data_IF_385980709435
#
_entry.id   IF_385980709435
#
_cell.length_a   1.000
_cell.length_b   1.000
_cell.length_c   1.000
_cell.angle_alpha   90.00
_cell.angle_beta   90.00
_cell.angle_gamma   90.00
#
_symmetry.space_group_name_H-M   'P 1'
#
loop_
_entity.id
_entity.type
_entity.pdbx_description
1 polymer ?
#
# COMPACT_ATOMS: atom_id res chain seq x y z
N UNK A 1 28.55 -6.03 -18.10
CA UNK A 1 30.07 -6.39 -17.01
C UNK A 1 30.36 -4.82 -16.22
N UNK A 2 30.30 -4.86 -15.17
CA UNK A 2 31.01 -4.02 -14.36
C UNK A 2 30.28 -2.90 -13.41
N UNK A 3 28.65 -2.71 -13.29
CA UNK A 3 28.97 -2.81 -11.55
C UNK A 3 28.77 -1.06 -11.00
N UNK A 4 27.56 -0.79 -10.32
CA UNK A 4 27.40 -0.46 -9.27
C UNK A 4 28.28 1.13 -8.83
N UNK A 5 27.73 2.13 -9.13
CA UNK A 5 28.21 3.41 -8.40
C UNK A 5 27.75 3.71 -7.22
N UNK A 6 28.10 3.38 -6.27
CA UNK A 6 27.97 3.34 -4.43
C UNK A 6 28.13 5.42 -4.70
N UNK A 7 27.50 5.92 -4.60
CA UNK A 7 27.86 7.21 -4.32
C UNK A 7 28.63 7.81 -2.94
N UNK A 8 29.71 7.14 -3.06
CA UNK A 8 30.83 8.28 -1.92
C UNK A 8 30.31 9.11 -1.92
N UNK A 9 30.27 9.93 -1.00
CA UNK A 9 30.31 11.24 -0.55
C UNK A 9 31.22 11.79 -0.46
N UNK A 10 32.01 12.40 -1.61
CA UNK A 10 33.09 13.24 -2.27
C UNK A 10 32.97 14.47 -1.34
N UNK A 11 33.12 15.20 0.06
CA UNK A 11 32.89 16.57 0.38
C UNK A 11 33.89 17.23 -0.04
N UNK A 12 33.90 18.68 -1.29
CA UNK A 12 34.43 19.51 -1.64
C UNK A 12 35.69 20.04 -0.90
N UNK A 13 36.65 20.77 -1.19
CA UNK A 13 37.71 21.30 0.45
C UNK A 13 36.70 22.59 0.48
N UNK A 14 35.52 23.07 0.00
CA UNK A 14 35.36 24.74 -0.09
C UNK A 14 34.20 24.29 1.45
N UNK A 15 33.49 23.01 1.83
CA UNK A 15 32.82 22.46 2.38
C UNK A 15 33.39 22.52 3.99
N UNK A 16 34.67 22.01 3.91
CA UNK A 16 35.48 21.92 5.42
C UNK A 16 35.70 22.90 6.00
N UNK A 17 36.25 23.93 5.07
CA UNK A 17 36.22 25.37 5.34
C UNK A 17 35.34 25.99 6.04
N UNK A 18 33.96 26.21 5.52
CA UNK A 18 32.93 26.75 5.90
C UNK A 18 32.88 25.99 7.60
N UNK A 19 32.73 24.52 7.73
CA UNK A 19 32.62 24.09 8.87
C UNK A 19 33.86 24.64 10.08
N UNK A 20 35.05 25.04 9.29
CA UNK A 20 35.85 25.61 10.50
C UNK A 20 35.33 26.71 10.64
N UNK A 21 34.74 27.68 9.94
CA UNK A 21 34.22 29.11 10.19
C UNK A 21 33.24 29.19 11.00
N UNK A 22 32.58 27.79 11.35
CA UNK A 22 31.19 27.68 12.57
C UNK A 22 30.23 28.32 11.34
N UNK A 23 29.82 28.10 10.47
CA UNK A 23 28.63 28.64 9.72
C UNK A 23 28.05 27.76 9.59
N UNK A 24 28.23 26.39 9.15
CA UNK A 24 27.63 24.74 9.23
C UNK A 24 28.00 23.89 10.40
N UNK A 25 27.06 22.81 10.51
CA UNK A 25 26.88 22.44 11.64
C UNK A 25 27.35 20.95 10.69
N UNK A 26 28.53 20.24 11.56
CA UNK A 26 29.47 19.29 11.03
C UNK A 26 28.58 17.73 10.77
N UNK A 27 28.50 17.10 10.12
CA UNK A 27 27.67 16.23 9.39
C UNK A 27 28.26 15.07 10.50
N UNK A 28 27.29 14.61 11.10
CA UNK A 28 28.10 13.00 11.76
C UNK A 28 28.05 12.15 11.02
N UNK A 29 29.53 12.08 10.35
CA UNK A 29 29.72 10.36 9.50
C UNK A 29 28.90 8.93 10.18
N UNK A 30 27.86 8.01 9.54
CA UNK A 30 27.90 6.60 10.28
C UNK A 30 28.93 6.08 10.50
N UNK A 31 29.07 5.47 11.69
CA UNK A 31 30.36 4.38 11.71
C UNK A 31 30.76 3.44 10.99
N UNK A 32 31.79 3.58 10.42
CA UNK A 32 32.01 2.97 8.94
C UNK A 32 32.31 1.44 9.50
N UNK A 33 31.89 0.36 8.08
CA UNK A 33 31.61 -1.16 8.30
C UNK A 33 32.65 -1.87 9.19
N UNK A 34 33.63 -1.23 9.70
CA UNK A 34 35.03 -2.07 10.48
C UNK A 34 34.68 -1.24 11.99
N UNK A 35 34.23 -0.38 12.21
CA UNK A 35 33.99 0.09 14.01
C UNK A 35 32.62 -1.00 14.07
N UNK A 36 31.70 -1.20 12.94
CA UNK A 36 30.42 -1.88 13.82
C UNK A 36 30.90 -3.36 13.93
N UNK A 37 31.87 -3.63 13.08
CA UNK A 37 32.40 -4.92 13.51
C UNK A 37 33.19 -5.13 14.51
N UNK A 38 34.02 -4.66 14.44
CA UNK A 38 34.84 -4.70 16.14
C UNK A 38 33.76 -4.23 17.51
N UNK A 39 32.45 -3.72 17.18
CA UNK A 39 32.01 -3.35 18.20
C UNK A 39 31.04 -4.77 18.76
N UNK A 40 30.66 -5.28 17.43
CA UNK A 40 29.78 -6.97 17.43
C UNK A 40 30.97 -7.74 18.03
N UNK A 41 32.19 -7.71 17.75
CA UNK A 41 33.34 -9.07 18.31
C UNK A 41 33.60 -8.54 19.66
N UNK A 42 33.29 -7.93 19.80
CA UNK A 42 33.82 -7.42 21.74
C UNK A 42 32.88 -7.90 22.03
N UNK A 43 31.47 -7.74 21.55
CA UNK A 43 29.94 -8.22 22.51
C UNK A 43 30.18 -9.38 22.88
N UNK A 44 30.84 -9.91 21.75
CA UNK A 44 30.37 -11.28 21.61
C UNK A 44 31.48 -11.74 22.62
N UNK A 45 32.37 -11.49 22.44
CA UNK A 45 34.00 -11.95 23.44
C UNK A 45 33.29 -11.82 24.89
N UNK A 46 32.39 -10.57 25.27
CA UNK A 46 32.02 -10.28 26.83
C UNK A 46 30.92 -11.16 27.28
N UNK A 47 30.42 -12.06 25.74
CA UNK A 47 28.99 -13.20 26.10
C UNK A 47 29.72 -14.72 26.65
N UNK A 48 30.82 -15.09 25.54
CA UNK A 48 31.69 -16.40 26.16
C UNK A 48 32.50 -16.14 27.24
N UNK A 49 32.64 -15.38 28.24
CA UNK A 49 33.90 -15.23 29.53
C UNK A 49 32.60 -15.40 30.57
N UNK A 50 31.23 -15.49 30.22
CA UNK A 50 30.20 -15.74 31.45
C UNK A 50 29.80 -17.23 31.58
N UNK A 51 30.54 -18.47 30.88
CA UNK A 51 29.79 -19.65 30.74
C UNK A 51 30.75 -20.72 31.20
N UNK A 52 32.09 -20.73 32.05
CA UNK A 52 32.72 -21.40 32.68
C UNK A 52 33.15 -21.36 33.95
N UNK A 53 32.40 -21.20 34.93
CA UNK A 53 32.55 -21.91 36.16
C UNK A 53 30.98 -22.44 36.63
N UNK A 54 31.09 -23.17 36.76
CA UNK A 54 30.26 -24.70 37.67
C UNK A 54 30.49 -24.16 39.19
N UNK A 55 30.11 -23.76 39.76
CA UNK A 55 29.80 -23.62 41.30
C UNK A 55 28.57 -23.42 42.05
N UNK A 56 27.38 -24.31 42.14
CA UNK A 56 26.85 -24.74 43.11
C UNK A 56 25.82 -23.67 43.87
N UNK A 57 25.52 -22.60 42.98
CA UNK A 57 23.79 -22.19 43.54
C UNK A 57 23.42 -21.88 42.68
N UNK A 58 22.38 -22.68 42.26
CA UNK A 58 21.22 -22.19 41.49
C UNK A 58 20.04 -20.95 41.76
N UNK A 59 20.35 -19.60 41.28
CA UNK A 59 20.32 -18.45 41.67
C UNK A 59 18.88 -18.48 41.24
N UNK A 60 17.23 -18.27 42.13
CA UNK A 60 16.48 -18.67 41.72
C UNK A 60 16.07 -17.18 41.03
N UNK A 61 16.60 -16.38 41.02
CA UNK A 61 16.38 -14.85 40.83
C UNK A 61 16.36 -14.75 39.01
N UNK A 62 17.08 -15.73 38.14
CA UNK A 62 17.06 -15.73 36.60
C UNK A 62 15.79 -16.40 36.46
N UNK A 63 14.94 -16.68 37.30
CA UNK A 63 13.75 -16.87 36.62
C UNK A 63 12.98 -15.56 36.55
N UNK A 64 12.80 -14.71 35.08
CA UNK A 64 11.47 -14.41 34.90
C UNK A 64 10.80 -15.14 34.25
N UNK A 65 10.17 -15.54 35.30
CA UNK A 65 8.45 -16.29 35.87
C UNK A 65 7.83 -15.03 36.54
N UNK A 66 8.13 -13.83 35.80
CA UNK A 66 7.42 -12.15 36.39
C UNK A 66 5.67 -12.88 36.27
N UNK A 67 5.86 -13.39 37.57
CA UNK A 67 4.46 -14.15 37.80
C UNK A 67 3.34 -12.41 38.31
N UNK A 68 3.99 -11.27 38.20
CA UNK A 68 3.72 -9.92 38.49
C UNK A 68 3.59 -9.23 36.89
N UNK A 69 3.22 -10.23 36.14
CA UNK A 69 1.96 -9.77 34.77
C UNK A 69 0.79 -9.34 35.76
N UNK A 70 0.13 -8.33 35.78
CA UNK A 70 -1.14 -7.85 36.08
C UNK A 70 -2.20 -8.15 35.40
N UNK A 71 -3.40 -8.64 35.67
CA UNK A 71 -4.14 -9.62 35.05
C UNK A 71 -4.02 -8.93 33.35
N UNK A 72 -4.12 -7.65 33.58
CA UNK A 72 -3.79 -6.35 32.38
C UNK A 72 -3.26 -7.02 30.99
N UNK A 73 -2.15 -7.12 31.27
CA UNK A 73 -0.71 -7.32 30.53
C UNK A 73 -0.54 -9.09 30.30
N UNK A 74 -1.25 -9.96 30.97
CA UNK A 74 -1.99 -11.31 30.65
C UNK A 74 -2.91 -11.26 29.31
N UNK A 75 -3.91 -10.29 29.77
CA UNK A 75 -5.06 -10.07 29.06
C UNK A 75 -4.61 -9.61 27.44
N UNK A 76 -3.63 -8.58 27.90
CA UNK A 76 -3.05 -8.19 26.44
C UNK A 76 -2.13 -8.61 25.55
N UNK A 77 -1.47 -9.49 26.42
CA UNK A 77 -1.00 -10.37 25.66
C UNK A 77 -1.44 -11.24 24.57
N UNK A 78 -2.76 -11.98 25.50
CA UNK A 78 -3.85 -12.85 25.06
C UNK A 78 -4.35 -12.73 23.60
N UNK A 79 -4.63 -11.33 24.25
CA UNK A 79 -5.64 -10.56 22.62
C UNK A 79 -4.53 -10.18 21.44
N UNK A 80 -3.49 -9.94 21.73
CA UNK A 80 -2.38 -10.03 20.28
C UNK A 80 -2.19 -11.04 19.93
N UNK A 81 -2.19 -11.78 20.46
CA UNK A 81 -1.76 -13.40 19.92
C UNK A 81 -2.98 -14.34 19.51
N UNK A 82 -4.49 -13.75 19.83
CA UNK A 82 -5.60 -14.35 18.90
C UNK A 82 -5.51 -13.44 18.15
N UNK A 83 -5.49 -11.91 17.84
CA UNK A 83 -5.26 -10.80 16.93
C UNK A 83 -4.60 -11.38 15.78
N UNK A 84 -2.87 -11.66 15.82
CA UNK A 84 -1.80 -12.62 15.34
C UNK A 84 -3.16 -13.85 14.88
N UNK A 85 -3.49 -14.73 15.28
CA UNK A 85 -3.62 -15.74 14.91
C UNK A 85 -4.74 -15.64 13.80
N UNK A 86 -6.05 -14.75 13.98
CA UNK A 86 -7.10 -14.34 13.14
C UNK A 86 -6.20 -14.14 11.80
N UNK A 87 -5.45 -13.34 11.54
CA UNK A 87 -4.67 -12.87 10.57
C UNK A 87 -4.45 -13.86 9.92
N UNK A 88 -3.40 -15.02 10.63
CA UNK A 88 -2.57 -15.53 10.17
C UNK A 88 -3.81 -16.78 9.46
N UNK A 89 -4.62 -17.05 10.09
CA UNK A 89 -5.89 -18.10 9.19
C UNK A 89 -6.80 -17.30 8.16
N UNK A 90 -6.50 -16.35 8.02
CA UNK A 90 -7.40 -15.21 6.45
C UNK A 90 -6.91 -16.46 5.24
N UNK A 91 -7.17 -16.48 4.59
CA UNK A 91 -6.89 -17.04 3.20
C UNK A 91 -6.29 -15.83 2.01
N UNK A 92 -5.19 -16.32 1.95
CA UNK A 92 -3.90 -15.34 0.91
C UNK A 92 -3.90 -15.69 -0.45
N UNK A 93 -4.58 -14.85 -0.83
CA UNK A 93 -4.79 -14.84 -2.61
C UNK A 93 -3.37 -14.30 -3.51
N UNK A 94 -3.00 -13.22 -3.05
CA UNK A 94 -1.87 -12.45 -3.72
C UNK A 94 -1.46 -12.43 -5.21
N UNK A 95 -3.11 -12.87 -6.14
CA UNK A 95 -2.48 -13.07 -7.43
C UNK A 95 -3.92 -12.85 -8.24
N UNK A 96 -4.19 -13.22 -9.49
CA UNK A 96 -5.27 -12.61 -10.11
C UNK A 96 -5.51 -14.13 -10.87
N UNK A 97 -6.77 -14.93 -10.62
CA UNK A 97 -7.05 -15.86 -11.14
C UNK A 97 -7.82 -16.09 -12.23
N UNK A 98 -7.81 -16.21 -13.77
CA UNK A 98 -8.01 -16.60 -14.77
C UNK A 98 -9.63 -17.48 -14.33
N UNK A 99 -10.49 -17.20 -14.47
CA UNK A 99 -11.88 -17.94 -14.47
C UNK A 99 -12.80 -18.09 -15.94
N UNK A 100 -13.03 -19.36 -15.87
CA UNK A 100 -14.39 -19.95 -16.77
C UNK A 100 -15.65 -19.29 -16.32
N UNK A 101 -17.18 -19.56 -17.29
CA UNK A 101 -18.15 -19.49 -16.65
C UNK A 101 -18.57 -20.54 -15.79
N UNK A 102 -17.84 -21.67 -15.75
CA UNK A 102 -18.33 -23.27 -14.94
C UNK A 102 -17.20 -22.85 -13.59
N UNK A 103 -16.40 -22.00 -14.02
CA UNK A 103 -16.06 -21.98 -12.36
C UNK A 103 -16.57 -20.77 -11.60
N UNK A 104 -16.98 -19.96 -12.28
CA UNK A 104 -17.69 -19.02 -11.98
C UNK A 104 -18.92 -19.36 -9.68
N UNK A 105 -19.53 -20.18 -10.34
CA UNK A 105 -20.23 -20.44 -9.06
C UNK A 105 -18.88 -21.05 -7.83
N UNK A 106 -18.15 -22.15 -8.07
CA UNK A 106 -17.28 -22.10 -7.23
C UNK A 106 -16.37 -21.04 -6.71
N UNK A 107 -15.39 -20.24 -7.40
CA UNK A 107 -14.79 -19.36 -7.42
C UNK A 107 -15.50 -17.68 -6.92
N UNK A 108 -16.55 -17.48 -7.31
CA UNK A 108 -17.71 -15.97 -6.72
C UNK A 108 -18.53 -16.85 -5.34
N UNK A 109 -19.16 -17.48 -5.47
CA UNK A 109 -20.53 -18.30 -4.55
C UNK A 109 -20.11 -18.96 -3.94
N UNK A 110 -19.15 -19.80 -3.72
CA UNK A 110 -18.66 -20.97 -2.91
C UNK A 110 -17.32 -20.00 -1.95
N UNK A 111 -17.17 -18.71 -2.25
CA UNK A 111 -15.71 -18.04 -1.73
C UNK A 111 -15.66 -18.51 -0.43
N UNK A 112 -15.14 -18.19 0.75
CA UNK A 112 -14.84 -17.65 2.36
C UNK A 112 -15.62 -16.59 2.39
N UNK A 113 -17.09 -17.14 3.84
CA UNK A 113 -16.96 -15.98 4.18
C UNK A 113 -16.33 -14.89 4.65
N UNK A 114 -16.81 -13.60 4.75
CA UNK A 114 -16.12 -12.41 4.84
C UNK A 114 -14.25 -11.98 3.87
N UNK A 115 -14.98 -12.81 2.99
CA UNK A 115 -13.77 -12.40 1.73
C UNK A 115 -14.26 -11.70 0.63
N UNK A 116 -14.02 -10.68 0.00
CA UNK A 116 -14.13 -9.75 -0.75
C UNK A 116 -13.63 -10.47 -1.95
N UNK A 117 -14.49 -10.55 -3.26
CA UNK A 117 -14.52 -11.59 -4.53
C UNK A 117 -14.46 -10.05 -5.63
N UNK A 118 -13.68 -9.70 -6.48
CA UNK A 118 -13.42 -8.82 -7.34
C UNK A 118 -12.77 -9.47 -8.38
N UNK A 119 -14.00 -9.60 -9.15
CA UNK A 119 -14.15 -10.06 -10.73
C UNK A 119 -14.29 -8.68 -11.87
N UNK A 120 -13.08 -8.98 -12.50
CA UNK A 120 -12.93 -8.17 -13.31
C UNK A 120 -13.19 -8.85 -14.64
N UNK A 121 -14.39 -8.35 -15.82
CA UNK A 121 -14.73 -8.73 -17.09
C UNK A 121 -14.28 -7.52 -17.97
N UNK A 122 -13.36 -7.98 -18.89
CA UNK A 122 -12.22 -7.86 -19.56
C UNK A 122 -12.44 -8.45 -21.30
N UNK A 123 -11.62 -7.64 -22.44
CA UNK A 123 -11.71 -7.95 -23.32
C UNK A 123 -10.26 -7.64 -24.12
N UNK A 124 -9.51 -8.94 -24.56
CA UNK A 124 -8.30 -8.95 -24.81
C UNK A 124 -7.88 -7.70 -25.90
N UNK A 125 -8.96 -7.22 -27.25
CA UNK A 125 -8.73 -6.24 -28.18
C UNK A 125 -8.92 -4.99 -27.50
N UNK A 126 -9.18 -4.79 -26.59
CA UNK A 126 -10.01 -2.91 -26.20
C UNK A 126 -8.59 -2.99 -24.83
N UNK A 127 -7.90 -1.79 -25.03
CA UNK A 127 -6.79 -1.39 -24.93
C UNK A 127 -7.02 -1.03 -23.26
N UNK A 128 -7.84 -0.52 -22.89
CA UNK A 128 -8.13 0.04 -21.51
C UNK A 128 -8.63 -1.60 -20.55
N UNK A 129 -9.01 -2.21 -20.98
CA UNK A 129 -9.43 -3.43 -21.01
C UNK A 129 -8.03 -4.38 -20.21
N UNK A 130 -7.11 -4.63 -21.38
CA UNK A 130 -5.85 -5.05 -21.00
C UNK A 130 -5.24 -4.18 -19.96
N UNK A 131 -5.09 -3.02 -20.04
CA UNK A 131 -4.42 -2.08 -19.37
C UNK A 131 -4.84 -1.88 -17.76
N UNK A 132 -6.17 -2.24 -17.47
CA UNK A 132 -6.95 -2.85 -16.36
C UNK A 132 -6.23 -3.92 -15.14
N UNK A 133 -6.15 -5.00 -16.08
CA UNK A 133 -5.69 -6.45 -15.88
C UNK A 133 -4.77 -6.17 -15.35
N UNK A 134 -3.79 -5.59 -15.68
CA UNK A 134 -2.46 -5.29 -15.52
C UNK A 134 -2.14 -4.45 -14.17
N UNK A 135 -2.99 -3.37 -13.75
CA UNK A 135 -2.87 -2.94 -12.72
C UNK A 135 -3.81 -4.22 -11.77
N UNK A 136 -4.68 -4.53 -12.11
CA UNK A 136 -5.22 -5.70 -11.35
C UNK A 136 -3.96 -6.45 -10.29
N UNK A 137 -3.62 -6.95 -11.56
CA UNK A 137 -2.21 -8.15 -10.91
C UNK A 137 -1.16 -7.50 -10.15
N UNK A 138 -1.00 -5.89 -10.52
CA UNK A 138 -0.29 -5.35 -9.41
C UNK A 138 -1.08 -5.18 -8.12
N UNK A 139 -2.55 -4.93 -7.85
CA UNK A 139 -2.63 -4.65 -6.98
C UNK A 139 -2.86 -6.01 -5.83
N UNK A 140 -3.34 -7.00 -6.46
CA UNK A 140 -3.21 -8.44 -6.17
C UNK A 140 -2.38 -8.74 -5.06
N UNK A 141 -1.40 -7.91 -5.65
CA UNK A 141 0.13 -8.97 -4.43
C UNK A 141 0.25 -8.15 -3.67
N UNK A 142 -0.52 -6.63 -3.53
CA UNK A 142 -0.57 -5.64 -2.53
C UNK A 142 -1.48 -6.51 -1.25
N UNK A 143 -2.45 -6.79 -2.01
CA UNK A 143 -4.08 -7.03 -0.89
C UNK A 143 -4.15 -8.07 -1.22
N UNK A 144 -3.39 -8.78 -0.09
CA UNK A 144 -3.47 -10.22 -0.24
C UNK A 144 -4.74 -11.31 0.15
N UNK A 145 -5.27 -10.41 1.60
CA UNK A 145 -6.56 -10.65 1.49
C UNK A 145 -7.93 -10.55 1.15
N UNK A 146 -7.46 -10.17 -0.30
CA UNK A 146 -8.73 -9.78 -1.14
C UNK A 146 -8.67 -10.85 -2.48
N UNK A 147 -9.67 -11.34 -2.97
CA UNK A 147 -9.39 -12.60 -4.27
C UNK A 147 -10.07 -11.28 -5.44
N UNK A 148 -8.77 -11.74 -6.27
CA UNK A 148 -8.85 -10.82 -7.47
C UNK A 148 -9.10 -12.53 -8.57
N UNK A 149 -10.26 -11.98 -9.23
CA UNK A 149 -10.39 -13.06 -10.59
C UNK A 149 -10.60 -12.11 -11.67
N UNK A 150 -10.09 -12.92 -13.10
CA UNK A 150 -10.61 -12.03 -14.37
C UNK A 150 -11.16 -13.14 -15.00
N UNK A 151 -12.30 -12.36 -16.02
CA UNK A 151 -13.11 -13.34 -17.21
C UNK A 151 -13.21 -12.42 -18.15
N UNK A 152 -12.85 -13.04 -19.11
CA UNK A 152 -12.88 -12.57 -20.75
C UNK A 152 -14.74 -12.48 -20.91
N UNK A 153 -15.55 -11.59 -20.65
CA UNK A 153 -16.55 -11.21 -20.85
C UNK A 153 -17.62 -11.54 -21.53
N UNK A 154 -17.30 -12.07 -22.64
CA UNK A 154 -18.44 -12.47 -23.41
C UNK A 154 -18.61 -14.23 -23.31
N UNK A 155 -17.48 -14.73 -22.52
CA UNK A 155 -16.94 -16.12 -21.65
C UNK A 155 -18.30 -16.41 -20.72
N UNK A 156 -18.13 -15.62 -19.98
CA UNK A 156 -19.03 -15.46 -18.67
C UNK A 156 -20.65 -15.25 -19.00
N UNK A 157 -20.72 -13.86 -19.39
CA UNK A 157 -21.90 -13.05 -19.79
C UNK A 157 -21.98 -12.95 -21.25
N UNK A 158 -22.99 -14.21 -21.61
CA UNK A 158 -23.63 -13.87 -23.21
C UNK A 158 -23.87 -12.57 -23.49
N UNK A 159 -23.45 -12.24 -24.86
CA UNK A 159 -23.95 -10.73 -25.54
C UNK A 159 -23.64 -9.72 -24.19
N UNK A 160 -22.43 -9.79 -23.38
CA UNK A 160 -21.77 -8.31 -22.65
C UNK A 160 -21.15 -7.19 -23.87
N UNK A 161 -21.96 -5.94 -23.67
CA UNK A 161 -21.44 -5.30 -25.05
C UNK A 161 -20.12 -4.69 -24.36
N UNK A 162 -19.56 -4.51 -25.51
CA UNK A 162 -18.12 -4.46 -25.52
C UNK A 162 -17.71 -2.72 -24.45
N UNK A 163 -18.74 -1.67 -25.04
CA UNK A 163 -19.08 -0.26 -24.20
C UNK A 163 -18.80 -0.75 -22.81
N UNK A 164 -19.06 -1.92 -22.14
CA UNK A 164 -19.52 -2.40 -20.68
C UNK A 164 -18.22 -2.75 -20.20
N UNK A 165 -17.13 -2.75 -21.37
CA UNK A 165 -16.16 -3.32 -20.77
C UNK A 165 -15.14 -2.04 -20.79
N UNK A 166 -13.83 -2.44 -19.78
CA UNK A 166 -14.12 -3.04 -18.55
C UNK A 166 -15.24 -3.09 -17.90
N UNK A 167 -15.17 -4.14 -17.10
CA UNK A 167 -16.60 -3.96 -15.87
C UNK A 167 -15.80 -4.73 -14.61
N UNK A 168 -16.42 -3.79 -13.47
CA UNK A 168 -15.98 -4.88 -12.39
C UNK A 168 -17.30 -5.10 -11.56
N UNK A 169 -16.98 -6.51 -11.01
CA UNK A 169 -18.37 -6.77 -10.18
C UNK A 169 -17.63 -7.36 -8.91
N UNK A 170 -18.08 -6.64 -7.58
CA UNK A 170 -17.65 -7.42 -6.56
C UNK A 170 -18.82 -7.93 -5.70
N UNK A 171 -18.27 -9.10 -5.11
CA UNK A 171 -18.62 -9.79 -4.41
C UNK A 171 -18.39 -10.16 -2.85
N UNK A 172 -19.60 -10.14 -1.73
CA UNK A 172 -19.18 -10.12 -0.54
C UNK A 172 -20.26 -11.34 0.04
N UNK A 173 -19.55 -12.89 0.27
CA UNK A 173 -20.97 -13.82 1.24
C UNK A 173 -21.80 -14.28 -0.47
N UNK A 174 -21.26 -14.27 -1.33
CA UNK A 174 -22.08 -14.86 -2.41
C UNK A 174 -23.29 -13.36 -3.17
N UNK A 175 -22.78 -12.14 -2.91
CA UNK A 175 -23.96 -11.09 -2.97
C UNK A 175 -23.10 -10.31 -3.91
N UNK A 176 -23.47 -9.98 -4.60
CA UNK A 176 -22.80 -8.12 -5.37
C UNK A 176 -23.23 -6.80 -4.69
N UNK A 177 -22.00 -6.69 -3.72
CA UNK A 177 -22.03 -5.46 -3.39
C UNK A 177 -21.74 -4.55 -3.76
N UNK A 178 -20.97 -4.52 -5.29
CA UNK A 178 -20.58 -3.19 -6.16
C UNK A 178 -20.66 -3.41 -7.42
N UNK A 179 -21.06 -2.78 -8.13
CA UNK A 179 -20.77 -3.10 -9.56
C UNK A 179 -20.62 -2.05 -10.44
N UNK A 180 -19.91 -1.89 -11.47
CA UNK A 180 -19.15 -1.07 -11.81
C UNK A 180 -18.97 -1.46 -13.46
N UNK A 181 -19.96 -1.10 -14.32
CA UNK A 181 -20.00 -1.09 -15.45
C UNK A 181 -20.63 -0.30 -16.17
N UNK A 182 -19.76 0.81 -17.33
CA UNK A 182 -18.47 0.31 -17.38
C UNK A 182 -17.31 1.11 -16.16
N UNK A 183 -16.64 0.19 -16.21
CA UNK A 183 -15.19 0.54 -14.80
C UNK A 183 -15.09 1.80 -15.19
N UNK A 184 -14.51 1.79 -16.58
CA UNK A 184 -13.65 2.86 -17.27
C UNK A 184 -14.02 4.64 -16.59
N UNK A 185 -15.57 4.85 -16.44
CA UNK A 185 -15.20 6.21 -16.28
C UNK A 185 -14.79 6.12 -14.81
N UNK A 186 -15.57 5.14 -14.08
CA UNK A 186 -14.67 5.52 -12.08
C UNK A 186 -13.44 5.36 -11.75
N UNK A 187 -12.60 5.05 -12.83
CA UNK A 187 -11.32 4.30 -12.51
C UNK A 187 -10.53 5.60 -13.15
N UNK A 188 -11.10 6.84 -13.70
CA UNK A 188 -9.95 7.80 -13.90
C UNK A 188 -9.95 7.84 -15.28
N UNK A 189 -10.95 7.16 -16.70
CA UNK A 189 -11.05 6.98 -17.88
C UNK A 189 -9.32 7.15 -18.47
N UNK A 190 -8.78 7.89 -19.58
CA UNK A 190 -7.88 7.66 -19.98
C UNK A 190 -6.51 8.17 -19.14
N UNK A 191 -6.91 8.57 -18.10
CA UNK A 191 -5.70 9.29 -16.90
C UNK A 191 -5.91 7.41 -16.20
N UNK A 192 -6.26 6.41 -16.26
CA UNK A 192 -6.23 5.37 -15.13
C UNK A 192 -4.58 5.11 -15.05
N UNK A 193 -4.84 4.93 -13.56
CA UNK A 193 -3.36 4.34 -12.96
C UNK A 193 -3.20 3.56 -11.72
N UNK A 194 -2.64 2.92 -11.39
CA UNK A 194 -2.55 2.00 -10.20
C UNK A 194 -3.16 2.91 -8.75
N UNK A 195 -2.94 3.82 -8.63
CA UNK A 195 -2.88 4.67 -7.40
C UNK A 195 -4.82 5.09 -7.63
N UNK A 196 -5.26 5.23 -8.73
CA UNK A 196 -6.62 5.73 -8.76
C UNK A 196 -7.64 4.85 -8.56
N UNK A 197 -6.97 3.54 -9.20
CA UNK A 197 -8.17 1.77 -9.02
C UNK A 197 -7.95 1.71 -7.28
N UNK A 198 -7.15 1.61 -6.76
CA UNK A 198 -6.46 1.42 -5.27
C UNK A 198 -7.11 2.49 -4.46
N UNK A 199 -7.37 3.54 -5.31
CA UNK A 199 -8.21 4.32 -4.33
C UNK A 199 -10.06 4.40 -4.52
N UNK A 200 -10.25 3.66 -5.36
CA UNK A 200 -11.91 3.31 -5.92
C UNK A 200 -11.85 2.66 -4.92
N UNK A 201 -11.64 1.23 -5.14
CA UNK A 201 -11.38 0.66 -3.94
C UNK A 201 -11.89 -0.09 -2.67
N UNK A 202 -10.62 1.35 -2.34
CA UNK A 202 -10.71 1.59 -0.45
C UNK A 202 -12.04 2.47 -0.24
N UNK A 203 -12.60 3.38 -1.43
CA UNK A 203 -13.50 4.02 -1.05
C UNK A 203 -15.01 3.69 -0.60
N UNK A 204 -14.76 2.09 -1.58
CA UNK A 204 -15.63 1.17 -1.93
C UNK A 204 -15.81 0.74 -0.21
N UNK A 205 -14.45 0.64 0.51
CA UNK A 205 -14.64 -0.36 1.61
C UNK A 205 -13.63 -2.20 1.22
N UNK A 206 -13.55 -2.20 0.09
CA UNK A 206 -12.89 -3.11 0.14
C UNK A 206 -11.73 -3.78 0.45
N UNK A 207 -10.42 -2.58 0.13
CA UNK A 207 -9.16 -2.61 0.87
C UNK A 207 -9.36 -1.87 1.65
N UNK A 208 -8.41 -2.07 2.72
CA UNK A 208 -7.95 -1.15 3.77
C UNK A 208 -6.13 -0.51 2.97
N UNK A 209 -6.48 0.95 3.05
CA UNK A 209 -5.11 1.47 2.88
C UNK A 209 -5.23 2.70 4.01
N UNK A 210 -3.70 2.73 4.51
CA UNK A 210 -3.52 3.93 5.21
C UNK A 210 -3.23 5.46 4.35
N UNK A 211 -3.91 5.85 4.18
CA UNK A 211 -3.92 6.86 3.43
C UNK A 211 -4.79 8.56 3.85
N UNK A 212 -3.99 9.25 4.18
CA UNK A 212 -4.31 10.96 4.56
C UNK A 212 -4.92 11.86 3.68
N UNK A 213 -5.04 11.37 1.90
CA UNK A 213 -5.70 12.05 1.11
C UNK A 213 -5.87 11.40 -0.45
N UNK A 214 -6.79 11.86 -1.00
CA UNK A 214 -7.14 11.61 -2.34
C UNK A 214 -6.12 11.78 -3.20
N UNK A 215 -5.54 10.89 -4.17
CA UNK A 215 -4.61 11.15 -5.06
C UNK A 215 -5.37 11.82 -6.16
N UNK A 216 -6.48 11.88 -6.63
CA UNK A 216 -7.33 12.11 -7.54
C UNK A 216 -7.05 14.07 -7.62
N UNK A 217 -7.06 14.39 -6.09
CA UNK A 217 -6.33 15.84 -6.01
C UNK A 217 -5.00 16.63 -6.22
N UNK A 218 -4.07 15.11 -6.49
CA UNK A 218 -2.81 15.98 -6.50
C UNK A 218 -2.87 16.43 -8.23
N UNK A 219 -3.74 15.16 -9.08
CA UNK A 219 -3.60 15.42 -10.08
C UNK A 219 -4.29 16.95 -11.04
N UNK A 220 -5.05 17.35 -9.91
CA UNK A 220 -5.86 18.55 -9.98
C UNK A 220 -5.45 19.88 -9.84
N UNK A 221 -4.30 19.73 -8.80
CA UNK A 221 -3.23 20.37 -8.59
C UNK A 221 -2.27 20.59 -9.46
N UNK A 222 -1.38 19.82 -10.16
CA UNK A 222 -0.45 19.28 -11.37
C UNK A 222 -1.53 20.49 -12.48
N UNK A 223 -2.58 20.14 -12.99
CA UNK A 223 -3.87 20.57 -14.00
C UNK A 223 -3.54 22.18 -14.20
N UNK A 224 -3.99 22.69 -12.97
CA UNK A 224 -3.80 23.97 -12.14
C UNK A 224 -2.44 24.40 -12.72
N UNK A 225 -1.34 23.75 -11.84
CA UNK A 225 -0.24 24.59 -12.24
C UNK A 225 0.44 24.66 -13.71
N UNK A 226 -0.28 23.73 -14.82
CA UNK A 226 0.25 23.36 -15.92
C UNK A 226 -0.53 24.77 -16.61
N UNK A 227 -1.84 24.93 -16.13
CA UNK A 227 -2.92 26.18 -16.80
C UNK A 227 -2.45 27.05 -16.77
N UNK A 228 -1.95 27.69 -15.72
CA UNK A 228 -1.07 28.72 -15.04
C UNK A 228 -0.03 29.21 -15.91
N UNK A 229 0.96 28.20 -16.11
CA UNK A 229 2.26 27.81 -16.98
C UNK A 229 1.80 28.22 -18.53
N UNK A 230 0.71 27.65 -18.63
CA UNK A 230 0.50 27.86 -20.40
C UNK A 230 -0.19 29.49 -20.31
N UNK A 231 -0.98 29.55 -19.42
CA UNK A 231 -1.81 31.48 -19.70
C UNK A 231 -0.57 32.49 -19.57
N UNK A 232 0.60 31.93 -18.38
CA UNK A 232 1.59 32.68 -18.09
C UNK A 232 2.71 33.11 -19.77
N UNK A 233 2.69 32.89 -20.44
CA UNK A 233 3.18 32.48 -21.71
C UNK A 233 2.83 33.70 -22.38
N UNK A 234 1.58 33.73 -22.79
CA UNK A 234 0.56 34.28 -24.22
C UNK A 234 -0.40 35.45 -23.46
N UNK A 235 -0.26 36.00 -22.00
CA UNK A 235 -1.24 37.80 -21.90
C UNK A 235 -0.56 38.18 -20.68
N UNK A 236 0.53 39.23 -21.20
CA UNK A 236 0.92 40.33 -20.26
C UNK A 236 -0.56 41.28 -20.51
N UNK A 237 -0.86 41.49 -19.22
CA UNK A 237 -1.53 42.58 -18.43
C UNK A 237 -3.02 42.30 -18.28
N UNK A 238 -2.94 42.78 -17.03
CA UNK A 238 -4.51 43.08 -16.34
C UNK A 238 -5.75 41.94 -15.99
N UNK A 239 -5.25 43.08 -14.13
CA UNK A 239 -6.76 42.86 -13.16
C UNK A 239 -6.81 41.45 -12.20
N UNK A 240 -6.41 41.42 -10.83
CA UNK A 240 -6.56 40.91 -9.50
C UNK A 240 -8.04 40.83 -9.62
N UNK A 241 -8.75 39.58 -9.55
CA UNK A 241 -9.89 39.29 -9.52
C UNK A 241 -9.71 38.26 -8.04
N UNK A 242 -10.17 38.17 -6.99
CA UNK A 242 -9.98 37.90 -5.68
C UNK A 242 -11.67 36.53 -6.29
N UNK A 243 -10.62 35.26 -5.68
CA UNK A 243 -11.49 34.21 -5.17
C UNK A 243 -11.71 33.76 -4.38
N UNK A 244 -11.49 34.82 -3.03
CA UNK A 244 -12.06 34.18 -1.88
C UNK A 244 -13.62 33.36 -2.04
N UNK A 245 -13.54 32.22 -2.36
CA UNK A 245 -14.78 32.05 -2.02
C UNK A 245 -14.56 30.33 -3.18
N UNK A 246 -15.18 29.35 -2.15
CA UNK A 246 -15.85 28.09 -2.08
C UNK A 246 -15.14 27.14 -0.54
N UNK A 247 -16.26 27.78 -0.01
CA UNK A 247 -15.85 26.87 1.31
C UNK A 247 -16.36 25.46 1.13
N UNK A 248 -15.22 24.65 1.84
CA UNK A 248 -16.17 23.36 2.42
C UNK A 248 -17.27 23.25 3.07
N UNK A 249 -18.45 22.51 2.21
CA UNK A 249 -19.41 22.18 2.77
C UNK A 249 -19.07 20.54 2.87
N UNK A 250 -18.49 20.02 3.75
CA UNK A 250 -19.15 18.41 4.10
C UNK A 250 -20.42 17.86 4.64
N UNK A 251 -21.38 17.45 4.63
CA UNK A 251 -22.20 17.22 4.60
C UNK A 251 -22.28 15.20 4.94
N UNK A 252 -21.93 14.80 5.62
CA UNK A 252 -22.06 13.53 6.51
C UNK A 252 -23.64 13.85 6.25
N UNK A 253 -24.16 12.34 5.69
CA UNK A 253 -25.17 12.08 5.95
C UNK A 253 -24.85 10.62 6.52
N UNK A 254 -25.28 10.46 8.00
CA UNK A 254 -25.17 8.94 8.77
C UNK A 254 -26.66 8.51 8.03
N UNK A 255 -27.15 7.86 7.69
CA UNK A 255 -27.91 6.62 7.86
C UNK A 255 -27.91 5.30 8.57
N UNK A 256 -28.50 5.44 9.20
CA UNK A 256 -28.97 4.22 10.14
C UNK A 256 -29.43 2.23 9.70
#
# INVERSE_FOLDING_TARGET
FYTSEMANHVTTEWHDIQVKMGNFVPIELPPTGEEVFQEDMKLMEGYEEKKHHDDEDSDPDFRIDSDDDSEAMKKYREKRLNELKEIAAKPKYGYVKHITKEDYVQEINDAPTDVFVVLVLYQDYLEYSVKLVEIIEAIAKKHIFVKFVKSIATKTIPDFADEHCPGILIYKNGEVVHQMIPALPELGGKKMSEIIVEFVLFKKGIIEIDIDYDPRDSLYKMNIVKTHKQYREDESDEEERDTRGYMHTHHFASYK
#
